data_IF_523476190712
#
_entry.id   IF_523476190712
#
_cell.length_a   1.000
_cell.length_b   1.000
_cell.length_c   1.000
_cell.angle_alpha   90.00
_cell.angle_beta   90.00
_cell.angle_gamma   90.00
#
_symmetry.space_group_name_H-M   'P 1'
#
loop_
_entity.id
_entity.type
_entity.pdbx_description
1 polymer ?
#
# COMPACT_ATOMS: atom_id res chain seq x y z
N UNK A 1 -37.75 -30.11 -28.55
CA UNK A 1 -36.61 -30.63 -27.80
C UNK A 1 -35.83 -28.75 -28.20
N UNK A 2 -35.70 -28.05 -27.72
CA UNK A 2 -35.05 -26.51 -27.98
C UNK A 2 -33.32 -26.38 -28.08
N UNK A 3 -32.78 -26.25 -28.74
CA UNK A 3 -31.32 -25.84 -28.68
C UNK A 3 -30.96 -24.85 -28.41
N UNK A 4 -29.78 -24.83 -27.17
CA UNK A 4 -29.30 -23.22 -27.13
C UNK A 4 -28.06 -23.70 -27.01
N UNK A 5 -27.23 -22.42 -28.00
CA UNK A 5 -25.56 -22.81 -27.70
C UNK A 5 -25.24 -22.29 -26.52
N UNK A 6 -23.72 -22.73 -26.09
CA UNK A 6 -23.15 -22.05 -25.04
C UNK A 6 -21.54 -21.48 -25.75
N UNK A 7 -21.15 -20.34 -26.32
CA UNK A 7 -20.39 -19.96 -26.41
C UNK A 7 -18.78 -19.86 -25.80
N UNK A 8 -17.48 -20.20 -26.16
CA UNK A 8 -16.40 -20.11 -26.03
C UNK A 8 -16.01 -19.18 -24.83
N UNK A 9 -15.56 -19.93 -23.68
CA UNK A 9 -15.54 -19.22 -22.49
C UNK A 9 -16.74 -18.43 -21.33
N UNK A 10 -17.71 -19.14 -21.94
CA UNK A 10 -19.31 -19.39 -21.09
C UNK A 10 -19.18 -20.94 -21.12
N UNK A 11 -19.81 -20.92 -19.60
CA UNK A 11 -20.10 -22.16 -19.41
C UNK A 11 -22.13 -22.06 -18.65
N UNK A 12 -22.82 -23.39 -19.08
CA UNK A 12 -24.26 -22.87 -18.34
C UNK A 12 -24.71 -23.94 -17.03
N UNK A 13 -25.53 -23.27 -16.32
CA UNK A 13 -26.39 -24.22 -15.74
C UNK A 13 -27.78 -24.08 -15.48
N UNK A 14 -28.16 -25.12 -15.51
CA UNK A 14 -29.67 -25.61 -15.72
C UNK A 14 -30.60 -25.56 -14.69
N UNK A 15 -31.40 -24.30 -14.93
CA UNK A 15 -32.59 -24.80 -13.70
C UNK A 15 -34.20 -25.42 -14.01
N UNK A 16 -34.12 -26.37 -13.87
CA UNK A 16 -35.29 -27.25 -13.66
C UNK A 16 -36.43 -26.36 -12.87
N UNK A 17 -37.89 -26.56 -13.66
CA UNK A 17 -38.68 -25.91 -13.03
C UNK A 17 -39.49 -26.34 -11.39
N UNK A 18 -39.28 -28.24 -11.58
CA UNK A 18 -39.19 -29.06 -10.54
C UNK A 18 -38.70 -29.44 -9.46
N UNK A 19 -36.99 -29.72 -10.15
CA UNK A 19 -35.92 -30.33 -9.67
C UNK A 19 -35.03 -28.49 -9.13
N UNK A 20 -35.62 -27.56 -9.45
CA UNK A 20 -34.57 -26.56 -9.03
C UNK A 20 -33.41 -26.56 -10.02
N UNK A 21 -32.38 -26.04 -9.33
CA UNK A 21 -30.95 -25.88 -9.86
C UNK A 21 -29.92 -27.26 -9.78
N UNK A 22 -29.90 -28.05 -11.34
CA UNK A 22 -29.05 -28.59 -11.27
C UNK A 22 -27.86 -28.83 -10.84
N UNK A 23 -27.21 -29.68 -10.16
CA UNK A 23 -25.49 -29.62 -10.04
C UNK A 23 -24.64 -29.22 -11.09
N UNK A 24 -24.67 -29.79 -12.75
CA UNK A 24 -24.06 -29.91 -13.22
C UNK A 24 -23.95 -29.01 -14.33
N UNK A 25 -22.78 -28.65 -14.50
CA UNK A 25 -21.90 -27.52 -15.60
C UNK A 25 -22.19 -27.97 -17.09
N UNK A 26 -22.67 -27.65 -17.78
CA UNK A 26 -22.74 -27.51 -19.27
C UNK A 26 -21.24 -26.61 -19.88
N UNK A 27 -20.88 -27.54 -20.26
CA UNK A 27 -19.71 -26.64 -21.38
C UNK A 27 -20.10 -26.17 -22.92
N UNK A 28 -19.04 -25.60 -23.61
CA UNK A 28 -19.10 -25.22 -24.69
C UNK A 28 -20.10 -26.32 -25.30
N UNK A 29 -20.83 -25.70 -26.68
CA UNK A 29 -21.12 -26.50 -27.74
C UNK A 29 -23.02 -25.87 -28.06
N UNK A 30 -23.30 -27.04 -28.80
CA UNK A 30 -25.23 -27.16 -28.73
C UNK A 30 -25.19 -27.84 -27.73
N UNK A 31 -26.25 -27.58 -26.62
CA UNK A 31 -26.99 -28.34 -26.00
C UNK A 31 -28.32 -28.43 -26.45
N UNK A 32 -29.05 -29.42 -25.84
CA UNK A 32 -30.70 -29.52 -26.04
C UNK A 32 -30.90 -29.54 -24.63
N UNK A 33 -32.31 -29.10 -24.84
CA UNK A 33 -33.64 -28.92 -23.50
C UNK A 33 -35.02 -28.97 -23.54
N UNK A 34 -35.26 -29.48 -22.62
CA UNK A 34 -37.21 -29.34 -22.60
C UNK A 34 -37.44 -28.27 -22.39
N UNK A 35 -38.34 -28.11 -23.80
CA UNK A 35 -38.80 -26.72 -23.70
C UNK A 35 -40.36 -26.32 -22.55
N UNK A 36 -40.31 -25.29 -21.55
CA UNK A 36 -41.36 -25.21 -20.49
C UNK A 36 -41.02 -26.24 -19.24
N UNK A 37 -39.83 -26.52 -19.27
CA UNK A 37 -39.77 -27.34 -17.91
C UNK A 37 -37.85 -26.88 -17.64
N UNK A 38 -37.10 -26.96 -18.48
CA UNK A 38 -35.91 -25.90 -18.44
C UNK A 38 -35.58 -24.78 -18.57
N UNK A 39 -34.88 -24.49 -18.17
CA UNK A 39 -33.93 -22.76 -18.58
C UNK A 39 -32.51 -22.81 -18.35
N UNK A 40 -31.72 -22.27 -19.34
CA UNK A 40 -30.32 -22.36 -19.27
C UNK A 40 -30.01 -21.03 -18.87
N UNK A 41 -28.90 -21.24 -17.75
CA UNK A 41 -27.82 -19.65 -17.48
C UNK A 41 -27.13 -20.03 -17.92
N UNK A 42 -26.32 -18.71 -18.63
CA UNK A 42 -25.25 -18.51 -18.98
C UNK A 42 -24.27 -17.80 -18.25
N UNK A 43 -22.94 -17.86 -18.26
CA UNK A 43 -21.92 -17.45 -17.15
C UNK A 43 -21.29 -17.16 -18.08
N UNK A 44 -20.07 -16.68 -17.67
CA UNK A 44 -18.96 -15.44 -18.34
C UNK A 44 -18.12 -15.96 -17.46
N UNK A 45 -16.84 -16.85 -17.74
CA UNK A 45 -16.28 -17.60 -16.75
C UNK A 45 -14.80 -16.96 -17.35
N UNK A 46 -14.63 -15.92 -18.15
CA UNK A 46 -13.34 -15.34 -17.66
C UNK A 46 -13.38 -14.11 -17.52
N UNK A 47 -12.25 -13.96 -17.84
CA UNK A 47 -11.16 -12.89 -16.95
C UNK A 47 -11.94 -11.19 -17.01
N UNK A 48 -12.20 -10.60 -15.95
CA UNK A 48 -13.27 -9.10 -16.17
C UNK A 48 -12.55 -8.31 -14.91
N UNK A 49 -12.30 -7.04 -15.88
CA UNK A 49 -12.16 -5.88 -14.91
C UNK A 49 -13.19 -5.35 -13.80
N UNK A 50 -12.84 -5.74 -12.68
CA UNK A 50 -13.79 -4.20 -11.79
C UNK A 50 -12.98 -3.30 -11.22
N UNK A 51 -13.42 -2.27 -11.10
CA UNK A 51 -13.31 -1.22 -10.45
C UNK A 51 -13.86 -0.57 -9.38
N UNK A 52 -13.66 -0.94 -8.18
CA UNK A 52 -14.16 -0.53 -6.63
C UNK A 52 -14.02 0.59 -5.77
N UNK A 53 -14.57 1.50 -5.56
CA UNK A 53 -13.67 2.39 -4.37
C UNK A 53 -14.82 2.63 -3.51
N UNK A 54 -13.83 2.31 -2.17
CA UNK A 54 -14.64 1.92 -0.74
C UNK A 54 -13.71 3.44 -0.17
N UNK A 55 -14.78 3.63 0.91
CA UNK A 55 -14.23 4.59 1.74
C UNK A 55 -14.06 4.17 3.34
N UNK A 56 -13.17 4.04 3.76
CA UNK A 56 -12.86 3.19 5.00
C UNK A 56 -11.88 4.31 6.25
N UNK A 57 -12.52 4.03 7.40
CA UNK A 57 -11.68 4.78 8.34
C UNK A 57 -10.30 3.79 8.98
N UNK A 58 -9.39 4.43 9.51
CA UNK A 58 -7.91 4.22 9.66
C UNK A 58 -7.83 4.14 11.41
N UNK A 59 -6.99 3.83 12.13
CA UNK A 59 -7.03 3.27 12.94
C UNK A 59 -6.94 4.94 14.12
N UNK A 60 -6.53 5.53 13.64
CA UNK A 60 -6.60 7.15 14.00
C UNK A 60 -7.82 7.79 13.48
N UNK A 61 -8.87 7.32 13.40
CA UNK A 61 -9.84 7.65 12.93
C UNK A 61 -10.16 8.69 12.04
N UNK A 62 -9.24 8.72 11.05
CA UNK A 62 -8.88 9.48 9.41
C UNK A 62 -9.88 8.52 8.69
N UNK A 63 -10.03 9.33 7.71
CA UNK A 63 -11.09 8.93 6.15
C UNK A 63 -10.19 9.14 4.91
N UNK A 64 -10.28 7.60 4.56
CA UNK A 64 -9.72 7.14 3.47
C UNK A 64 -10.06 6.72 2.20
N UNK A 65 -10.27 6.98 1.12
CA UNK A 65 -10.95 6.38 -0.31
C UNK A 65 -9.45 6.04 -0.66
N UNK A 66 -10.11 4.46 -1.44
CA UNK A 66 -9.42 3.94 -1.92
C UNK A 66 -9.78 3.59 -3.27
N UNK A 67 -9.52 3.51 -4.01
CA UNK A 67 -9.98 3.15 -5.64
C UNK A 67 -9.07 2.03 -5.60
N UNK A 68 -9.65 0.85 -6.11
CA UNK A 68 -8.95 -0.31 -6.66
C UNK A 68 -9.16 -1.22 -7.73
N UNK A 69 -8.32 -2.00 -8.89
CA UNK A 69 -9.14 -2.45 -9.62
C UNK A 69 -8.69 -3.65 -9.78
N UNK A 70 -9.61 -4.92 -10.22
CA UNK A 70 -9.37 -6.29 -10.00
C UNK A 70 -9.49 -7.00 -11.10
N UNK A 71 -8.72 -7.77 -11.42
CA UNK A 71 -9.26 -9.16 -12.49
C UNK A 71 -10.57 -10.48 -11.52
N UNK A 72 -11.44 -10.47 -11.98
CA UNK A 72 -11.81 -11.26 -11.44
C UNK A 72 -12.97 -12.37 -12.40
N UNK A 73 -12.77 -13.85 -11.79
CA UNK A 73 -13.79 -14.79 -12.96
C UNK A 73 -14.39 -15.89 -11.93
N UNK A 74 -15.39 -16.08 -11.62
CA UNK A 74 -16.06 -17.31 -11.39
C UNK A 74 -15.15 -19.11 -11.72
N UNK A 75 -15.51 -19.57 -10.18
CA UNK A 75 -14.99 -21.04 -10.78
C UNK A 75 -15.83 -21.96 -11.19
N UNK A 76 -15.30 -22.20 -12.82
CA UNK A 76 -16.80 -23.00 -13.46
C UNK A 76 -17.92 -24.27 -12.98
N UNK A 77 -16.14 -24.74 -11.50
CA UNK A 77 -17.17 -26.34 -11.68
C UNK A 77 -17.50 -25.96 -9.87
N UNK A 78 -18.52 -24.26 -9.38
CA UNK A 78 -18.78 -23.92 -8.55
C UNK A 78 -19.62 -22.91 -8.59
N UNK A 79 -19.98 -22.89 -10.03
CA UNK A 79 -21.46 -21.63 -10.07
C UNK A 79 -22.80 -22.42 -9.82
N UNK A 80 -23.23 -23.29 -9.93
CA UNK A 80 -24.39 -23.94 -9.15
C UNK A 80 -24.73 -22.92 -7.79
N UNK A 81 -22.98 -23.38 -6.76
CA UNK A 81 -23.50 -22.82 -6.01
C UNK A 81 -23.26 -21.18 -5.52
N UNK A 82 -22.80 -20.71 -6.63
CA UNK A 82 -22.54 -19.06 -6.90
C UNK A 82 -24.18 -18.71 -7.33
N UNK A 83 -24.52 -19.36 -8.19
CA UNK A 83 -26.08 -19.02 -8.45
C UNK A 83 -27.35 -19.30 -7.33
N UNK A 84 -27.15 -20.15 -6.24
CA UNK A 84 -27.94 -20.34 -5.17
C UNK A 84 -27.70 -19.17 -4.35
N UNK A 85 -26.00 -19.01 -3.85
CA UNK A 85 -26.02 -18.23 -2.66
C UNK A 85 -25.82 -17.07 -2.73
N UNK A 86 -25.09 -16.56 -3.72
CA UNK A 86 -24.91 -15.00 -4.30
C UNK A 86 -25.98 -14.92 -5.24
N UNK A 87 -26.17 -15.39 -6.10
CA UNK A 87 -27.80 -14.88 -7.19
C UNK A 87 -26.62 -14.50 -8.19
N UNK A 88 -27.67 -14.28 -9.83
CA UNK A 88 -27.17 -13.52 -10.74
C UNK A 88 -26.36 -12.45 -10.78
N UNK A 89 -26.57 -11.69 -9.64
CA UNK A 89 -26.09 -10.32 -9.73
C UNK A 89 -24.86 -10.22 -8.84
N UNK A 90 -24.43 -11.10 -8.95
CA UNK A 90 -23.05 -11.49 -7.33
C UNK A 90 -21.75 -10.91 -8.02
N UNK A 91 -21.40 -9.87 -8.64
CA UNK A 91 -20.28 -9.41 -9.73
C UNK A 91 -20.50 -8.13 -9.04
N UNK A 92 -21.91 -7.40 -8.78
CA UNK A 92 -22.46 -5.94 -8.67
C UNK A 92 -22.57 -6.11 -7.00
N UNK A 93 -22.68 -6.88 -6.01
CA UNK A 93 -23.14 -7.08 -5.16
C UNK A 93 -22.56 -7.64 -3.87
N UNK A 94 -21.33 -8.52 -4.38
CA UNK A 94 -20.77 -9.64 -3.76
C UNK A 94 -19.27 -9.42 -3.27
N UNK A 95 -18.67 -8.60 -5.41
CA UNK A 95 -17.51 -8.06 -5.10
C UNK A 95 -17.35 -7.00 -4.16
N UNK A 96 -18.10 -5.81 -4.42
CA UNK A 96 -17.63 -4.73 -3.44
C UNK A 96 -17.88 -5.16 -2.18
N UNK A 97 -18.70 -6.06 -1.71
CA UNK A 97 -18.81 -6.23 -0.27
C UNK A 97 -18.10 -7.25 0.07
N UNK A 98 -16.92 -7.89 -0.35
CA UNK A 98 -16.09 -8.69 0.14
C UNK A 98 -14.56 -7.79 0.34
N UNK A 99 -14.32 -6.84 -0.79
CA UNK A 99 -13.50 -5.67 -1.23
C UNK A 99 -13.72 -4.47 0.50
N UNK A 100 -14.94 -4.19 0.89
CA UNK A 100 -14.93 -3.16 1.56
C UNK A 100 -15.14 -3.76 2.98
N UNK A 101 -15.13 -5.26 3.01
CA UNK A 101 -14.99 -5.95 4.36
C UNK A 101 -13.29 -6.28 4.74
N UNK A 102 -13.01 -6.43 3.16
CA UNK A 102 -11.40 -7.10 3.60
C UNK A 102 -10.46 -5.47 3.81
N UNK A 103 -10.80 -4.44 3.32
CA UNK A 103 -10.43 -3.75 3.18
C UNK A 103 -10.04 -2.59 4.75
N UNK A 104 -12.07 -2.46 4.94
CA UNK A 104 -12.25 -2.15 6.43
C UNK A 104 -11.26 -2.78 7.46
N UNK A 105 -11.28 -4.59 7.30
CA UNK A 105 -10.43 -5.44 8.46
C UNK A 105 -8.63 -4.42 8.27
N UNK A 106 -8.13 -4.58 7.11
CA UNK A 106 -6.95 -4.65 6.90
C UNK A 106 -6.17 -3.42 7.32
N UNK A 107 -7.37 -2.05 6.96
CA UNK A 107 -6.99 -0.74 7.23
C UNK A 107 -7.19 -0.08 8.75
N UNK A 108 -7.98 -0.53 9.54
CA UNK A 108 -8.22 -0.74 11.04
C UNK A 108 -7.62 -0.58 11.59
N UNK A 109 -6.66 -1.60 11.38
CA UNK A 109 -5.37 -2.02 12.29
C UNK A 109 -4.09 -0.75 12.55
N UNK A 110 -4.23 0.00 11.04
CA UNK A 110 -2.79 0.79 10.95
C UNK A 110 -3.19 2.32 10.77
N UNK A 111 -2.18 3.22 11.57
CA UNK A 111 -2.72 4.25 11.54
C UNK A 111 -2.44 4.91 9.94
N UNK A 112 -3.05 6.18 9.81
CA UNK A 112 -2.51 6.67 8.38
C UNK A 112 -1.45 7.44 8.01
N UNK A 113 -0.60 7.43 8.85
CA UNK A 113 1.15 7.38 8.54
C UNK A 113 1.60 6.26 7.77
N UNK A 114 1.25 5.21 8.69
CA UNK A 114 1.75 3.61 8.35
C UNK A 114 1.32 3.38 7.39
N UNK A 115 -0.16 3.77 6.52
CA UNK A 115 -0.51 3.26 5.82
C UNK A 115 0.39 4.06 4.59
N UNK A 116 1.19 5.02 4.48
CA UNK A 116 1.64 6.13 3.54
C UNK A 116 3.10 5.64 3.38
N UNK A 117 3.54 4.82 4.88
CA UNK A 117 4.98 4.47 4.86
C UNK A 117 5.16 3.36 4.48
N UNK A 118 4.36 1.89 5.04
CA UNK A 118 4.37 0.57 4.89
C UNK A 118 3.48 -0.27 4.22
N UNK A 119 3.01 1.29 2.89
CA UNK A 119 2.03 0.46 1.89
C UNK A 119 1.97 -0.80 1.10
N UNK A 120 3.16 -1.22 0.95
CA UNK A 120 3.46 -2.76 0.55
C UNK A 120 2.99 -3.96 1.38
N UNK A 121 3.11 -3.55 2.48
CA UNK A 121 3.25 -4.80 3.29
C UNK A 121 1.48 -4.44 3.88
N UNK A 122 0.79 -3.42 4.14
CA UNK A 122 -0.41 -3.36 3.92
C UNK A 122 -1.24 -4.13 3.00
N UNK A 123 -0.84 -3.65 1.58
CA UNK A 123 -1.35 -4.04 -0.09
C UNK A 123 -1.22 -5.51 0.63
N UNK A 124 0.04 -6.27 0.77
CA UNK A 124 -0.01 -7.46 0.53
C UNK A 124 -0.82 -8.38 1.62
N UNK A 125 -0.91 -8.00 2.96
CA UNK A 125 -2.18 -8.07 4.03
C UNK A 125 -3.93 -8.24 3.07
N UNK A 126 -3.97 -7.14 2.79
CA UNK A 126 -5.40 -6.84 1.88
C UNK A 126 -5.55 -7.82 1.32
N UNK A 127 -4.28 -8.13 0.11
CA UNK A 127 -4.62 -9.40 -0.95
C UNK A 127 -5.08 -10.65 -0.38
N UNK A 128 -3.43 -11.03 0.42
CA UNK A 128 -3.67 -12.56 0.79
C UNK A 128 -5.50 -12.89 1.71
N UNK A 129 -6.42 -11.53 2.60
CA UNK A 129 -7.52 -11.44 2.63
C UNK A 129 -8.58 -11.55 1.99
N UNK A 130 -8.46 -10.59 1.06
CA UNK A 130 -9.86 -10.81 -0.26
C UNK A 130 -9.16 -11.75 -1.30
N UNK A 131 -8.44 -12.41 -1.40
CA UNK A 131 -8.02 -13.60 -2.28
C UNK A 131 -9.12 -15.10 -1.44
N UNK A 132 -8.30 -15.04 0.36
CA UNK A 132 -9.11 -16.10 0.78
C UNK A 132 -10.48 -15.84 0.50
N UNK A 133 -11.61 -14.57 0.85
CA UNK A 133 -12.48 -14.96 0.92
C UNK A 133 -13.15 -14.60 -0.50
N UNK A 134 -12.72 -14.56 -1.32
CA UNK A 134 -12.68 -14.63 -2.73
C UNK A 134 -12.98 -16.22 -2.95
N UNK A 135 -12.17 -16.75 -2.88
CA UNK A 135 -11.80 -18.27 -2.87
C UNK A 135 -13.26 -19.16 -2.40
N UNK A 136 -13.66 -18.13 -0.86
CA UNK A 136 -15.10 -19.34 -0.29
C UNK A 136 -16.08 -19.09 -1.33
N UNK A 137 -16.47 -18.01 -1.65
CA UNK A 137 -17.18 -17.41 -2.86
C UNK A 137 -17.29 -18.64 -3.93
N UNK A 138 -16.27 -18.71 -4.84
CA UNK A 138 -16.04 -19.32 -5.65
C UNK A 138 -15.55 -18.86 -6.43
N UNK A 139 -15.14 -17.69 -6.39
CA UNK A 139 -14.53 -16.67 -7.04
C UNK A 139 -12.77 -16.61 -7.42
N UNK A 140 -12.16 -16.68 -8.21
CA UNK A 140 -10.92 -16.39 -8.43
C UNK A 140 -10.91 -14.72 -8.83
N UNK A 141 -9.82 -14.64 -7.97
CA UNK A 141 -9.72 -12.53 -8.11
C UNK A 141 -7.98 -12.74 -8.43
N UNK A 142 -7.44 -12.27 -9.27
CA UNK A 142 -6.02 -11.84 -9.81
C UNK A 142 -5.87 -10.36 -10.04
N UNK A 143 -4.55 -10.04 -10.19
CA UNK A 143 -4.04 -8.62 -10.51
C UNK A 143 -4.97 -7.97 -9.55
N UNK A 144 -5.05 -7.80 -9.01
CA UNK A 144 -5.46 -6.62 -7.71
C UNK A 144 -4.38 -5.32 -7.58
N UNK A 145 -4.71 -4.23 -7.84
CA UNK A 145 -4.45 -2.92 -8.01
C UNK A 145 -4.82 -1.66 -7.13
N UNK A 146 -4.12 -1.02 -6.40
CA UNK A 146 -4.70 0.52 -6.38
C UNK A 146 -4.64 1.25 -7.16
N UNK A 147 -5.62 2.19 -7.39
CA UNK A 147 -5.66 2.93 -8.97
C UNK A 147 -5.13 4.35 -7.75
N UNK A 148 -6.11 4.25 -7.26
CA UNK A 148 -6.23 5.98 -6.48
C UNK A 148 -6.25 5.70 -4.90
N UNK A 149 -5.53 6.30 -4.16
CA UNK A 149 -5.45 6.52 -2.50
C UNK A 149 -5.27 7.99 -2.10
N UNK A 150 -6.45 8.74 -1.63
CA UNK A 150 -7.16 9.77 -0.93
C UNK A 150 -7.24 9.71 0.47
N UNK A 151 -6.57 10.54 1.19
CA UNK A 151 -6.06 10.93 2.41
C UNK A 151 -7.22 12.75 2.77
N UNK A 152 -8.09 12.49 3.65
CA UNK A 152 -8.68 13.79 4.29
C UNK A 152 -7.60 14.67 3.97
N UNK A 153 -7.73 16.05 3.33
CA UNK A 153 -7.57 17.51 3.52
C UNK A 153 -6.07 17.39 4.73
N UNK A 154 -7.14 17.43 6.25
CA UNK A 154 -6.22 17.66 7.15
C UNK A 154 -5.07 16.67 7.35
N UNK A 155 -5.06 15.33 6.99
CA UNK A 155 -4.03 14.38 7.20
C UNK A 155 -2.59 14.83 6.40
N UNK A 156 -3.13 15.24 5.43
CA UNK A 156 -2.43 15.56 4.10
C UNK A 156 -1.48 16.75 4.64
N UNK A 157 -2.16 17.99 5.37
CA UNK A 157 -1.34 19.07 5.95
C UNK A 157 -0.80 18.70 7.08
N UNK A 158 -0.94 17.84 7.84
CA UNK A 158 -0.62 17.69 9.27
C UNK A 158 0.58 16.75 8.48
N UNK A 159 0.76 15.83 7.56
CA UNK A 159 2.13 15.06 7.25
C UNK A 159 2.82 16.12 6.63
N UNK A 160 2.85 16.49 6.07
CA UNK A 160 3.44 18.01 5.33
C UNK A 160 4.33 18.54 6.19
N UNK A 161 3.80 19.22 7.20
CA UNK A 161 4.17 20.37 7.88
C UNK A 161 5.36 19.32 9.34
N UNK A 162 4.69 17.93 9.24
CA UNK A 162 5.57 17.29 10.37
C UNK A 162 7.04 16.64 9.64
N UNK A 163 6.76 16.82 7.86
CA UNK A 163 8.32 16.63 7.01
C UNK A 163 8.66 17.71 6.78
N UNK A 164 8.10 18.93 7.28
CA UNK A 164 8.79 19.84 7.21
C UNK A 164 9.49 20.55 8.17
N UNK A 165 8.71 20.03 9.30
CA UNK A 165 9.62 20.47 11.23
C UNK A 165 10.62 19.51 11.02
N UNK A 166 10.72 18.36 10.21
CA UNK A 166 11.57 17.25 10.59
C UNK A 166 12.82 17.79 9.81
N UNK A 167 12.69 18.23 8.60
CA UNK A 167 13.66 18.70 7.54
C UNK A 167 14.64 19.50 8.49
N UNK A 168 13.65 20.32 8.85
CA UNK A 168 14.00 21.85 9.72
C UNK A 168 15.09 21.62 11.19
N UNK A 169 14.76 20.81 12.08
CA UNK A 169 15.57 20.31 12.58
C UNK A 169 16.45 19.28 12.11
N UNK A 170 16.74 18.98 11.03
CA UNK A 170 18.00 18.13 10.81
C UNK A 170 18.53 19.48 10.04
N UNK A 171 18.12 20.22 9.40
CA UNK A 171 19.22 21.26 8.83
C UNK A 171 19.64 22.05 10.07
N UNK A 172 18.72 22.86 11.37
CA UNK A 172 19.57 22.80 12.41
C UNK A 172 20.84 22.14 12.78
N UNK A 173 20.42 21.06 13.14
CA UNK A 173 21.17 19.97 13.76
C UNK A 173 22.53 19.87 13.01
N UNK A 174 22.48 20.01 11.90
CA UNK A 174 23.77 20.17 10.64
C UNK A 174 24.35 21.58 10.45
N UNK A 175 23.66 22.91 10.87
CA UNK A 175 23.98 23.96 10.58
C UNK A 175 25.07 24.08 12.00
N UNK A 176 24.38 23.48 13.27
CA UNK A 176 25.30 23.54 14.65
C UNK A 176 26.11 22.32 14.24
N UNK A 177 26.22 21.83 13.97
CA UNK A 177 27.49 20.73 13.98
C UNK A 177 29.01 21.26 13.21
N UNK A 178 28.72 22.23 11.85
CA UNK A 178 29.57 22.62 11.35
C UNK A 178 29.97 24.03 11.58
N UNK A 179 28.96 24.55 12.80
CA UNK A 179 29.01 25.92 13.52
C UNK A 179 30.19 24.89 14.86
N UNK A 180 30.36 23.89 15.18
CA UNK A 180 30.82 23.41 16.44
C UNK A 180 32.32 23.32 15.68
N UNK A 181 32.15 22.57 14.61
CA UNK A 181 33.53 22.05 13.83
C UNK A 181 34.30 23.32 13.61
N UNK A 182 33.62 24.84 12.66
CA UNK A 182 34.22 25.72 12.79
C UNK A 182 34.87 26.45 13.98
N UNK A 183 34.14 26.63 15.33
CA UNK A 183 34.73 26.90 16.50
C UNK A 183 35.79 26.16 17.08
N UNK A 184 36.14 24.87 16.33
CA UNK A 184 37.12 23.54 16.93
C UNK A 184 38.13 23.70 16.24
N UNK A 185 38.07 24.53 14.60
CA UNK A 185 39.62 24.48 13.32
C UNK A 185 39.51 25.84 13.89
N UNK A 186 38.51 26.79 14.74
CA UNK A 186 39.26 28.47 14.93
C UNK A 186 39.91 28.30 16.54
N UNK A 187 39.90 27.58 17.31
CA UNK A 187 40.75 27.35 18.46
C UNK A 187 41.48 26.63 18.63
N UNK A 188 41.67 25.43 17.57
CA UNK A 188 42.89 25.08 17.30
C UNK A 188 43.70 25.74 16.88
N UNK A 189 43.79 26.63 15.64
CA UNK A 189 44.28 27.77 15.22
C UNK A 189 44.84 28.64 16.19
N UNK A 190 44.17 29.04 17.15
CA UNK A 190 44.59 29.58 17.85
C UNK A 190 45.85 29.47 18.93
N UNK A 191 45.34 28.40 19.18
CA UNK A 191 46.48 27.75 20.50
C UNK A 191 48.22 27.62 19.53
N UNK A 192 48.04 26.96 17.97
CA UNK A 192 49.10 27.00 17.06
C UNK A 192 49.71 28.60 17.09
N UNK A 193 49.04 29.19 17.29
CA UNK A 193 49.48 30.80 17.13
C UNK A 193 50.24 31.01 18.47
N UNK A 194 49.41 30.76 19.83
CA UNK A 194 49.63 31.18 21.54
C UNK A 194 51.18 30.35 21.09
N UNK A 195 51.25 29.18 21.21
CA UNK A 195 52.25 27.99 20.87
C UNK A 195 53.69 28.55 20.12
N UNK A 196 53.05 29.27 19.05
CA UNK A 196 54.52 30.22 18.21
C UNK A 196 54.94 31.10 18.71
N UNK A 197 53.91 31.96 19.33
CA UNK A 197 54.30 33.41 19.64
C UNK A 197 54.97 33.54 21.30
N UNK A 198 54.56 32.35 22.15
CA UNK A 198 55.10 32.21 22.92
C UNK A 198 56.91 31.72 22.97
N UNK A 199 56.94 30.13 22.47
CA UNK A 199 57.99 29.84 21.71
C UNK A 199 59.05 31.33 21.05
N UNK A 200 58.68 31.82 20.74
CA UNK A 200 59.46 33.40 20.14
C UNK A 200 59.86 34.01 21.03
N UNK A 201 58.84 34.44 22.20
CA UNK A 201 59.09 35.37 23.66
C UNK A 201 59.99 34.39 24.64
N UNK A 202 60.03 33.23 24.59
CA UNK A 202 61.35 32.69 25.52
C UNK A 202 62.62 32.60 24.85
N UNK A 203 62.56 32.74 23.32
CA UNK A 203 63.94 32.84 22.58
C UNK A 203 63.83 34.54 22.54
N UNK A 204 63.95 35.41 22.52
CA UNK A 204 63.95 36.81 22.87
C UNK A 204 64.39 36.75 24.18
N UNK A 205 63.22 36.31 25.32
CA UNK A 205 63.93 36.77 26.40
C UNK A 205 65.56 35.55 26.49
N UNK A 206 65.99 34.54 26.64
CA UNK A 206 66.78 34.15 26.09
C UNK A 206 68.03 34.62 25.46
N UNK A 207 67.89 35.69 24.21
CA UNK A 207 68.96 36.36 23.49
C UNK A 207 68.76 37.71 24.59
N UNK A 208 68.17 38.13 25.25
CA UNK A 208 68.47 39.38 26.09
C UNK A 208 69.23 39.04 27.30
N UNK A 209 68.52 37.88 27.66
CA UNK A 209 69.53 37.44 28.98
C UNK A 209 71.00 37.43 28.48
N UNK A 210 71.26 36.53 27.38
CA UNK A 210 72.06 36.00 27.27
C UNK A 210 73.24 37.61 26.88
N UNK A 211 72.50 38.79 26.19
CA UNK A 211 73.18 40.19 26.03
C UNK A 211 73.37 40.71 27.64
N UNK A 212 72.68 40.68 28.32
CA UNK A 212 73.34 41.15 29.94
C UNK A 212 73.75 40.85 30.27
N UNK A 213 74.49 39.19 30.17
CA UNK A 213 75.40 38.27 30.74
C UNK A 213 76.50 38.67 29.76
N UNK A 214 76.65 39.32 28.85
CA UNK A 214 78.29 39.46 28.15
C UNK A 214 78.15 41.25 28.45
N UNK A 215 77.45 41.79 28.98
CA UNK A 215 77.28 43.13 29.22
C UNK A 215 77.93 43.34 30.64
N UNK A 216 77.76 42.64 31.43
CA UNK A 216 78.03 42.25 33.19
C UNK A 216 79.42 41.90 33.21
N UNK A 217 80.48 41.27 32.21
CA UNK A 217 81.67 40.55 32.73
C UNK A 217 82.86 41.42 31.99
#
# INVERSE_FOLDING_TARGET
>A
MTSFPVDVGHRAVIVDKFAGLKPNVIGEGIHFLIPWVQRPIIFDVRWRPRKISVETGTKDLKTVHVTLQMLFRPVATELPKICTTLGYDYEEKVLPSITTKALKAVVARFDASEIITKRHLIYQKFCEELIERGSQLGLILNDISITRLTFSTELRMFVKMKQEAERAQQEAERAQQEAKRAQFLEKAEQHKKDTVITAEDYTQAAVLLAKAFVESG
#
